data_IF_052853646284
#
_entry.id   IF_052853646284
#
_cell.length_a   1.000
_cell.length_b   1.000
_cell.length_c   1.000
_cell.angle_alpha   90.00
_cell.angle_beta   90.00
_cell.angle_gamma   90.00
#
_symmetry.space_group_name_H-M   'P 1'
#
loop_
_entity.id
_entity.type
_entity.pdbx_description
1 polymer ?
#
# COMPACT_ATOMS: atom_id res chain seq x y z
N UNK A 1 5.24 -13.18 0.64
CA UNK A 1 3.86 -12.58 1.61
C UNK A 1 3.00 -11.74 0.56
N UNK A 2 1.52 -11.73 0.92
CA UNK A 2 0.89 -11.20 0.24
C UNK A 2 0.28 -10.31 0.68
N UNK A 3 -0.11 -8.76 0.37
CA UNK A 3 -0.97 -7.60 0.56
C UNK A 3 -1.59 -7.18 0.12
N UNK A 4 -2.87 -6.42 0.82
CA UNK A 4 -3.72 -5.70 0.09
C UNK A 4 -3.22 -4.30 -0.48
N UNK A 5 -3.88 -3.99 -1.44
CA UNK A 5 -4.10 -2.56 -1.57
C UNK A 5 -5.03 -1.38 -2.10
N UNK A 6 -5.41 -0.60 -2.07
CA UNK A 6 -6.19 0.19 -2.29
C UNK A 6 -5.83 0.65 -3.65
N UNK A 7 -6.39 1.23 -4.73
CA UNK A 7 -6.37 1.42 -5.84
C UNK A 7 -7.29 2.74 -6.24
N UNK A 8 -6.99 4.04 -6.19
CA UNK A 8 -7.43 5.44 -6.06
C UNK A 8 -7.62 5.82 -7.29
N UNK A 9 -8.36 6.83 -7.90
CA UNK A 9 -7.98 7.99 -8.77
C UNK A 9 -8.17 9.57 -8.27
N UNK A 10 -7.09 10.31 -8.76
CA UNK A 10 -7.34 11.55 -8.05
C UNK A 10 -7.88 12.48 -9.06
N UNK A 11 -8.03 13.39 -8.81
CA UNK A 11 -8.85 14.57 -9.77
C UNK A 11 -7.75 14.27 -11.09
N UNK A 12 -6.49 14.83 -11.63
CA UNK A 12 -5.88 14.68 -12.14
C UNK A 12 -5.38 13.38 -12.96
N UNK A 13 -6.15 12.43 -12.93
CA UNK A 13 -6.04 11.32 -13.59
C UNK A 13 -5.13 10.52 -12.97
N UNK A 14 -4.58 10.47 -12.13
CA UNK A 14 -3.41 9.66 -11.40
C UNK A 14 -3.68 8.62 -10.66
N UNK A 15 -3.43 7.25 -10.98
CA UNK A 15 -3.72 6.28 -10.01
C UNK A 15 -2.85 6.62 -8.88
N UNK A 16 -3.22 6.19 -7.34
CA UNK A 16 -2.83 6.26 -6.45
C UNK A 16 -2.97 5.20 -5.50
N UNK A 17 -1.96 4.16 -5.12
CA UNK A 17 -1.90 2.77 -4.79
C UNK A 17 -1.44 2.75 -3.33
N UNK A 18 -2.56 2.08 -2.54
CA UNK A 18 -1.78 2.87 -0.59
C UNK A 18 -1.79 0.97 -0.60
N UNK A 19 -0.98 0.66 0.63
CA UNK A 19 -0.74 -0.62 1.19
C UNK A 19 -1.39 -0.43 2.75
N UNK A 20 -2.73 -0.57 2.88
CA UNK A 20 -3.15 -0.36 4.31
C UNK A 20 -2.12 -0.99 5.19
N UNK A 21 -1.62 -2.19 5.19
CA UNK A 21 -1.07 -2.36 6.53
C UNK A 21 0.18 -1.95 6.83
N UNK A 22 0.65 -1.58 5.78
CA UNK A 22 2.53 -0.50 6.13
C UNK A 22 1.78 0.67 5.75
N UNK A 23 1.95 1.47 7.05
CA UNK A 23 1.64 2.93 7.42
C UNK A 23 2.39 3.66 6.67
N UNK A 24 1.97 4.72 5.87
CA UNK A 24 2.68 5.47 5.03
C UNK A 24 3.50 4.65 3.34
N UNK A 25 3.05 3.57 3.45
CA UNK A 25 3.03 3.16 2.39
C UNK A 25 2.38 3.50 0.57
N UNK A 26 3.04 4.27 0.11
CA UNK A 26 1.77 4.50 -0.99
C UNK A 26 2.94 5.17 -2.70
N UNK A 27 1.85 4.88 -3.35
CA UNK A 27 2.63 5.06 -4.79
C UNK A 27 1.63 5.27 -5.45
N UNK A 28 2.02 5.73 -7.06
CA UNK A 28 1.45 6.24 -8.05
C UNK A 28 1.85 6.19 -9.38
N UNK A 29 0.75 6.36 -10.13
CA UNK A 29 1.63 5.75 -11.88
C UNK A 29 -0.03 6.33 -12.45
N UNK A 30 0.78 6.60 -13.81
CA UNK A 30 0.06 7.42 -14.94
C UNK A 30 -1.77 6.34 -15.48
N UNK A 31 -0.99 5.01 -15.10
CA UNK A 31 -1.84 3.93 -15.59
C UNK A 31 -1.78 2.97 -14.12
N UNK A 32 -3.32 2.39 -13.96
CA UNK A 32 -3.05 1.08 -13.19
C UNK A 32 -1.84 0.35 -13.00
N UNK A 33 -1.84 -0.34 -13.90
CA UNK A 33 -0.52 -1.27 -14.10
C UNK A 33 0.87 -0.79 -13.44
N UNK A 34 1.20 0.82 -13.42
CA UNK A 34 2.57 1.37 -13.50
C UNK A 34 2.28 1.44 -11.69
N UNK A 35 0.85 2.10 -11.51
CA UNK A 35 0.82 2.14 -10.28
C UNK A 35 1.23 1.08 -9.05
N UNK A 36 0.52 -0.41 -9.79
CA UNK A 36 0.72 -1.33 -9.02
C UNK A 36 2.24 -1.70 -9.30
N UNK A 37 2.90 -1.47 -10.02
CA UNK A 37 4.13 -1.80 -10.37
C UNK A 37 4.90 -0.99 -9.27
N UNK A 38 4.54 0.34 -9.36
CA UNK A 38 5.59 0.95 -8.20
C UNK A 38 5.26 0.80 -6.56
N UNK A 39 3.84 0.10 -6.36
CA UNK A 39 4.01 -0.23 -5.25
C UNK A 39 4.54 -1.07 -4.67
N UNK A 40 4.79 -2.45 -5.45
CA UNK A 40 5.57 -3.19 -5.00
C UNK A 40 7.06 -2.91 -4.93
N UNK A 41 7.62 -2.01 -5.31
CA UNK A 41 9.24 -1.39 -4.81
C UNK A 41 8.57 -0.53 -3.61
N UNK A 42 7.93 0.01 -3.74
CA UNK A 42 7.55 0.93 -1.98
C UNK A 42 7.36 -0.50 -1.13
N UNK A 43 6.61 -1.57 -1.37
CA UNK A 43 6.38 -2.19 -0.08
C UNK A 43 7.58 -2.68 0.17
N UNK A 44 8.51 -3.32 -0.75
CA UNK A 44 9.85 -3.57 -0.06
C UNK A 44 11.01 -2.60 0.53
N UNK A 45 10.89 -1.58 0.10
CA UNK A 45 11.23 -0.41 0.64
C UNK A 45 11.00 -0.22 2.44
N UNK A 46 9.26 -0.10 2.15
CA UNK A 46 8.92 0.21 3.62
C UNK A 46 9.00 -1.40 4.58
N UNK A 47 9.23 -2.28 4.22
CA UNK A 47 9.50 -3.57 5.06
C UNK A 47 10.93 -3.47 5.25
N UNK A 48 12.40 -3.33 4.39
CA UNK A 48 13.36 -2.69 5.05
C UNK A 48 13.80 -2.26 5.97
N UNK A 49 12.71 -0.67 5.60
CA UNK A 49 13.40 0.02 6.81
C UNK A 49 12.51 -0.55 7.96
N UNK A 50 10.93 -1.26 8.05
CA UNK A 50 10.49 -1.35 9.63
C UNK A 50 11.83 -2.39 10.30
N UNK A 51 12.11 -3.19 8.91
CA UNK A 51 12.95 -4.46 9.66
C UNK A 51 14.12 -4.09 10.38
N UNK A 52 14.58 -2.95 9.68
CA UNK A 52 16.50 -2.09 10.28
C UNK A 52 15.65 -1.42 11.58
N UNK A 53 14.93 -0.92 11.86
CA UNK A 53 14.46 -0.49 12.94
C UNK A 53 13.45 -0.64 14.21
N UNK A 54 13.49 -2.32 13.92
CA UNK A 54 13.07 -3.14 14.72
C UNK A 54 11.48 -3.20 14.93
N UNK A 55 10.76 -3.03 13.91
CA UNK A 55 9.56 -2.40 13.75
C UNK A 55 8.51 -3.94 13.20
N UNK A 56 7.15 -3.59 13.99
CA UNK A 56 6.71 -4.93 13.36
C UNK A 56 6.28 -4.88 11.50
N UNK A 57 6.59 -6.04 10.78
CA UNK A 57 6.48 -5.71 9.60
C UNK A 57 5.34 -5.06 8.53
N UNK A 58 4.20 -5.27 9.22
CA UNK A 58 2.51 -4.74 8.90
C UNK A 58 1.85 -4.40 10.38
N UNK A 59 1.35 -3.65 10.05
CA UNK A 59 0.02 -3.46 11.49
C UNK A 59 -0.89 -4.28 11.34
N UNK A 60 -1.73 -4.45 12.12
CA UNK A 60 -2.60 -5.23 12.36
C UNK A 60 -3.90 -4.96 11.45
N UNK A 61 -4.74 -5.44 10.58
CA UNK A 61 -5.56 -5.10 9.95
C UNK A 61 -6.71 -6.25 10.17
N UNK A 62 -8.38 -5.84 10.33
CA UNK A 62 -9.11 -6.53 10.37
C UNK A 62 -10.35 -6.14 9.75
N UNK A 63 -11.03 -7.13 9.16
CA UNK A 63 -12.13 -7.06 8.37
C UNK A 63 -13.69 -7.16 9.44
N UNK A 64 -14.33 -5.92 9.21
CA UNK A 64 -15.67 -5.87 9.68
C UNK A 64 -16.67 -5.88 9.49
N UNK A 65 -17.74 -6.53 9.85
CA UNK A 65 -19.21 -6.57 8.87
C UNK A 65 -20.13 -6.16 8.99
N UNK A 66 -20.44 -4.72 8.88
CA UNK A 66 -21.57 -4.09 8.78
C UNK A 66 -22.64 -3.87 8.53
N UNK A 67 -23.91 -3.90 9.11
CA UNK A 67 -25.21 -4.38 8.36
C UNK A 67 -25.58 -3.00 7.87
N UNK A 68 -25.60 -2.55 6.72
CA UNK A 68 -25.82 -1.67 5.72
C UNK A 68 -27.42 -1.58 5.11
#
# INVERSE_FOLDING_TARGET
MIFNVTIDRDEDGVFVVECPSIPGCVSQGKTKEDAVENIKDAIKLCLEVRAEKGMPLTIETKQIEVAA
#
